data_IF_228554466891
#
_entry.id   IF_228554466891
#
_cell.length_a   1.000
_cell.length_b   1.000
_cell.length_c   1.000
_cell.angle_alpha   90.00
_cell.angle_beta   90.00
_cell.angle_gamma   90.00
#
_symmetry.space_group_name_H-M   'P 1'
#
loop_
_entity.id
_entity.type
_entity.pdbx_description
1 polymer ?
#
# COMPACT_ATOMS: atom_id res chain seq x y z
N UNK A 1 -0.99 -21.91 6.66
CA UNK A 1 0.67 -22.54 5.95
C UNK A 1 1.26 -21.89 5.56
N UNK A 2 0.99 -20.91 4.35
CA UNK A 2 1.50 -19.93 3.66
C UNK A 2 2.58 -19.14 4.18
N UNK A 3 1.66 -18.13 5.72
CA UNK A 3 1.80 -17.15 5.93
C UNK A 3 3.35 -17.22 6.75
N UNK A 4 4.13 -18.36 7.39
CA UNK A 4 5.24 -18.17 8.43
C UNK A 4 6.41 -18.50 7.36
N UNK A 5 5.77 -19.06 6.04
CA UNK A 5 7.29 -19.30 5.18
C UNK A 5 7.53 -17.82 4.34
N UNK A 6 5.94 -16.97 3.70
CA UNK A 6 6.66 -15.69 3.44
C UNK A 6 6.93 -15.19 4.38
N UNK A 7 6.77 -14.94 5.96
CA UNK A 7 7.36 -14.12 6.77
C UNK A 7 9.27 -14.34 6.57
N UNK A 8 9.65 -15.37 6.04
CA UNK A 8 11.21 -15.31 5.86
C UNK A 8 11.95 -14.54 4.71
N UNK A 9 11.04 -14.01 3.92
CA UNK A 9 11.16 -13.44 2.64
C UNK A 9 10.42 -11.85 2.48
N UNK A 10 9.83 -11.75 3.29
CA UNK A 10 9.02 -10.38 3.32
C UNK A 10 8.78 -10.01 5.21
N UNK A 11 9.41 -8.47 4.76
CA UNK A 11 8.97 -7.81 6.24
C UNK A 11 7.81 -8.21 6.83
N UNK A 12 6.88 -7.86 6.28
CA UNK A 12 5.00 -8.09 6.40
C UNK A 12 4.42 -8.21 5.22
N UNK A 13 3.15 -8.63 5.59
CA UNK A 13 2.40 -8.67 4.39
C UNK A 13 1.58 -7.48 4.32
N UNK A 14 1.11 -6.77 2.94
CA UNK A 14 0.75 -5.73 2.61
C UNK A 14 -0.60 -5.35 2.40
N UNK A 15 -0.97 -4.59 3.30
CA UNK A 15 -2.82 -4.80 2.78
C UNK A 15 -3.22 -3.30 2.69
N UNK A 16 -4.59 -3.35 2.19
CA UNK A 16 -5.95 -2.26 1.82
C UNK A 16 -6.79 -2.08 2.74
N UNK A 17 -7.42 -1.23 3.78
CA UNK A 17 -7.40 -2.26 4.64
C UNK A 17 -7.70 -3.33 5.31
N UNK A 18 -8.61 -4.28 5.34
CA UNK A 18 -8.55 -5.74 5.57
C UNK A 18 -8.16 -6.63 4.13
N UNK A 19 -7.98 -5.73 3.33
CA UNK A 19 -7.63 -6.69 1.79
C UNK A 19 -6.02 -7.02 2.07
N UNK A 20 -5.68 -8.05 1.56
CA UNK A 20 -4.14 -8.94 1.28
C UNK A 20 -4.02 -8.15 0.39
N UNK A 21 -2.82 -7.49 -0.41
CA UNK A 21 -2.40 -7.05 -1.46
C UNK A 21 -1.01 -8.18 -1.83
N UNK A 22 -1.68 -8.61 -3.53
CA UNK A 22 -1.07 -9.49 -4.05
C UNK A 22 0.22 -8.59 -4.45
N UNK A 23 1.53 -9.86 -4.02
CA UNK A 23 3.15 -9.27 -3.77
C UNK A 23 4.31 -10.20 -4.29
N UNK A 24 3.67 -11.70 -4.01
CA UNK A 24 4.70 -12.34 -4.54
C UNK A 24 5.92 -12.59 -3.95
N UNK A 25 6.99 -12.90 -4.10
CA UNK A 25 8.19 -12.54 -3.60
C UNK A 25 9.09 -11.15 -2.93
N UNK A 26 8.16 -9.80 -3.82
CA UNK A 26 8.66 -8.78 -4.28
C UNK A 26 8.08 -8.31 -2.17
N UNK A 27 9.06 -7.64 -1.61
CA UNK A 27 8.81 -6.73 -0.30
C UNK A 27 7.51 -6.08 -0.15
N UNK A 28 7.03 -5.07 -0.88
CA UNK A 28 5.56 -4.14 -1.19
C UNK A 28 4.89 -4.74 -2.75
N UNK A 29 3.70 -4.84 -2.41
CA UNK A 29 2.34 -4.83 -3.73
C UNK A 29 2.71 -3.65 -4.73
N UNK A 30 3.34 -3.03 -4.60
CA UNK A 30 3.55 -1.90 -5.41
C UNK A 30 4.78 -1.87 -6.72
N UNK A 31 5.44 -2.78 -6.06
CA UNK A 31 7.21 -2.96 -6.50
C UNK A 31 6.85 -4.18 -7.61
N UNK A 32 5.47 -4.95 -7.27
CA UNK A 32 5.44 -6.50 -7.51
C UNK A 32 4.83 -5.66 -9.07
N UNK A 33 3.64 -4.95 -8.91
CA UNK A 33 3.05 -4.43 -9.77
C UNK A 33 3.95 -3.60 -10.67
N UNK A 34 4.50 -2.41 -10.26
CA UNK A 34 5.90 -2.23 -11.14
C UNK A 34 6.13 -2.91 -12.06
N UNK A 35 6.89 -4.25 -11.16
CA UNK A 35 7.78 -5.28 -12.16
C UNK A 35 6.70 -5.98 -12.98
N UNK A 36 5.41 -6.17 -12.89
CA UNK A 36 4.51 -7.20 -13.83
C UNK A 36 4.05 -5.94 -15.03
N UNK A 37 4.23 -4.71 -15.01
CA UNK A 37 3.97 -3.89 -15.79
C UNK A 37 5.05 -3.58 -16.93
N UNK A 38 6.01 -3.72 -16.30
CA UNK A 38 7.04 -3.84 -17.41
C UNK A 38 7.35 -5.11 -18.34
N UNK A 39 6.90 -6.34 -17.15
CA UNK A 39 7.37 -7.42 -18.32
C UNK A 39 6.03 -7.80 -19.05
N UNK A 40 4.66 -7.54 -18.96
CA UNK A 40 3.55 -7.33 -19.72
C UNK A 40 3.63 -7.33 -20.89
N UNK A 41 4.58 -5.69 -21.65
CA UNK A 41 4.77 -6.08 -22.56
C UNK A 41 5.92 -6.87 -23.56
N UNK A 42 6.64 -7.58 -22.88
CA UNK A 42 7.38 -9.10 -23.09
C UNK A 42 6.58 -9.72 -23.61
N UNK A 43 5.49 -10.35 -22.70
CA UNK A 43 4.58 -11.49 -22.75
C UNK A 43 3.71 -11.14 -24.04
N UNK A 44 3.15 -10.13 -24.29
CA UNK A 44 2.36 -9.69 -25.51
C UNK A 44 3.02 -9.92 -26.90
N UNK A 45 4.59 -9.41 -26.81
CA UNK A 45 5.64 -9.57 -27.69
C UNK A 45 5.79 -11.12 -28.16
N UNK A 46 6.09 -11.94 -26.96
CA UNK A 46 6.08 -13.04 -27.13
C UNK A 46 4.61 -13.94 -28.03
N UNK A 47 3.49 -13.71 -27.05
CA UNK A 47 2.31 -13.63 -27.85
C UNK A 47 1.73 -13.50 -29.47
N UNK A 48 3.05 -12.39 -29.88
CA UNK A 48 2.69 -12.57 -31.17
C UNK A 48 3.97 -13.00 -32.17
N UNK A 49 5.06 -13.50 -31.72
CA UNK A 49 6.56 -13.62 -32.40
C UNK A 49 6.58 -15.32 -31.99
N UNK A 50 5.84 -15.77 -31.00
CA UNK A 50 6.43 -17.63 -30.85
C UNK A 50 5.96 -18.02 -31.99
N UNK A 51 6.68 -19.05 -32.47
CA UNK A 51 6.52 -20.31 -33.39
C UNK A 51 5.36 -20.95 -33.62
N UNK A 52 4.88 -21.57 -32.50
CA UNK A 52 4.27 -22.49 -32.30
C UNK A 52 2.17 -21.81 -31.53
N UNK A 53 1.44 -22.17 -32.22
CA UNK A 53 0.36 -21.89 -31.30
C UNK A 53 -0.03 -21.82 -29.69
N UNK A 54 0.68 -23.14 -29.53
CA UNK A 54 0.92 -23.15 -27.72
C UNK A 54 1.77 -22.51 -27.11
N UNK A 55 2.76 -21.59 -27.87
CA UNK A 55 4.01 -20.59 -27.50
C UNK A 55 2.93 -19.93 -27.51
N UNK A 56 2.04 -19.12 -28.65
CA UNK A 56 1.68 -18.35 -28.30
C UNK A 56 0.18 -18.19 -26.77
N UNK A 57 -0.37 -18.89 -27.02
CA UNK A 57 -1.47 -18.99 -26.33
C UNK A 57 -0.91 -18.88 -24.54
N UNK A 58 0.72 -19.79 -24.25
CA UNK A 58 0.90 -19.78 -23.44
C UNK A 58 1.71 -18.33 -22.88
N UNK A 59 1.84 -17.58 -23.90
CA UNK A 59 2.47 -16.28 -23.64
C UNK A 59 1.42 -14.90 -23.28
N UNK A 60 0.21 -15.18 -24.23
CA UNK A 60 -0.41 -14.42 -24.37
C UNK A 60 -1.36 -15.01 -22.60
N UNK A 61 -1.64 -16.17 -21.98
CA UNK A 61 -2.46 -16.24 -20.67
C UNK A 61 -0.94 -15.89 -19.31
N UNK A 62 0.03 -15.57 -19.86
CA UNK A 62 1.48 -14.89 -19.20
C UNK A 62 1.22 -13.52 -18.74
N UNK A 63 0.83 -13.19 -20.00
CA UNK A 63 0.19 -11.72 -19.75
C UNK A 63 -1.01 -11.26 -19.38
N UNK A 64 -2.18 -12.16 -19.40
CA UNK A 64 -3.28 -12.15 -18.62
C UNK A 64 -3.03 -12.25 -17.01
N UNK A 65 -2.18 -13.42 -16.96
CA UNK A 65 -1.42 -13.57 -15.14
C UNK A 65 -1.26 -12.77 -14.84
N UNK A 66 -0.23 -11.98 -15.25
CA UNK A 66 0.46 -10.53 -14.79
C UNK A 66 -0.53 -9.55 -14.47
N UNK A 67 -1.51 -9.15 -15.48
CA UNK A 67 -2.26 -8.28 -15.80
C UNK A 67 -3.37 -8.46 -14.45
N UNK A 68 -3.88 -9.84 -14.32
CA UNK A 68 -5.03 -9.96 -12.56
C UNK A 68 -3.97 -9.57 -11.56
N UNK A 69 -2.66 -10.53 -11.85
CA UNK A 69 -1.52 -10.02 -10.26
C UNK A 69 -1.87 -8.66 -10.33
N UNK A 70 -1.68 -7.77 -11.11
CA UNK A 70 -1.52 -6.53 -11.09
C UNK A 70 -3.12 -5.71 -10.42
N UNK A 71 -3.63 -5.88 -10.67
CA UNK A 71 -4.97 -5.69 -10.31
C UNK A 71 -5.44 -6.28 -8.77
N UNK A 72 -4.86 -7.28 -8.45
CA UNK A 72 -4.89 -7.87 -7.18
C UNK A 72 -3.86 -7.21 -6.15
N UNK A 73 -2.87 -5.95 -6.92
CA UNK A 73 -1.56 -5.63 -5.82
C UNK A 73 -2.84 -4.22 -5.58
N UNK A 74 -3.84 -3.96 -5.87
CA UNK A 74 -4.60 -2.92 -5.43
C UNK A 74 -3.82 -1.18 -5.61
N UNK A 75 -2.45 -1.45 -6.36
CA UNK A 75 -1.67 -0.47 -7.01
C UNK A 75 -2.55 0.59 -8.04
N UNK A 76 -2.77 1.82 -7.79
CA UNK A 76 -3.85 3.01 -8.70
C UNK A 76 -2.75 2.63 -9.56
N UNK A 77 -1.35 3.52 -9.52
CA UNK A 77 -0.95 4.08 -10.48
C UNK A 77 -0.57 2.92 -11.60
N UNK A 78 -0.49 1.59 -11.54
CA UNK A 78 -0.76 0.15 -12.34
C UNK A 78 -1.94 0.11 -13.19
N UNK A 79 -2.98 0.52 -12.58
CA UNK A 79 -3.92 0.27 -13.22
C UNK A 79 -4.14 1.37 -14.59
N UNK A 80 -3.89 2.60 -14.41
CA UNK A 80 -3.28 3.77 -15.33
C UNK A 80 -2.60 3.41 -16.15
N UNK A 81 -1.05 3.34 -15.79
CA UNK A 81 0.01 2.71 -16.59
C UNK A 81 -0.11 1.49 -17.40
N UNK A 82 -1.05 0.78 -17.38
CA UNK A 82 -1.30 -0.67 -17.72
C UNK A 82 -2.15 -0.23 -19.13
N UNK A 83 -3.39 0.31 -19.03
CA UNK A 83 -4.29 1.01 -19.63
C UNK A 83 -3.76 1.87 -20.42
N UNK A 84 -2.67 3.03 -20.38
CA UNK A 84 -1.98 3.77 -21.15
C UNK A 84 -1.27 2.76 -22.54
N UNK A 85 -0.32 2.15 -21.65
CA UNK A 85 0.08 1.32 -22.41
C UNK A 85 -0.34 0.73 -23.42
N UNK A 86 -1.39 -0.18 -22.76
CA UNK A 86 -1.93 -1.15 -23.98
C UNK A 86 -2.96 -0.60 -25.19
N UNK A 87 -3.30 0.65 -24.50
CA UNK A 87 -3.94 1.51 -25.67
C UNK A 87 -3.28 2.26 -26.87
N UNK A 88 -1.30 2.60 -26.17
CA UNK A 88 -0.50 2.84 -26.53
C UNK A 88 -0.28 1.79 -28.39
N UNK A 89 0.32 1.07 -27.37
CA UNK A 89 0.39 -0.23 -28.68
C UNK A 89 -1.05 -0.55 -29.55
N UNK A 90 -2.14 -0.35 -29.33
CA UNK A 90 -3.20 -0.30 -29.65
C UNK A 90 -3.34 0.78 -31.06
N UNK A 91 -3.14 1.91 -30.57
CA UNK A 91 -2.99 3.18 -31.37
C UNK A 91 -1.32 3.05 -32.37
N UNK A 92 -0.33 2.87 -31.69
CA UNK A 92 0.98 2.35 -32.71
C UNK A 92 0.69 1.03 -33.98
N UNK A 93 -0.02 0.00 -33.41
CA UNK A 93 -0.35 -1.18 -34.64
C UNK A 93 -1.67 -0.16 -35.26
N UNK A 94 -2.24 0.68 -34.76
CA UNK A 94 -3.01 1.05 -36.24
C UNK A 94 -2.17 1.97 -36.71
N UNK A 95 -1.59 3.31 -36.10
CA UNK A 95 -0.87 4.11 -37.05
C UNK A 95 0.40 3.92 -37.86
N UNK A 96 1.21 2.29 -37.46
CA UNK A 96 2.04 1.93 -37.84
C UNK A 96 2.31 0.63 -38.07
N UNK A 97 1.81 0.05 -39.49
CA UNK A 97 1.62 -1.30 -39.87
C UNK A 97 2.27 -2.38 -39.79
N UNK A 98 3.37 -2.25 -39.86
CA UNK A 98 4.38 -3.27 -39.18
C UNK A 98 4.07 -3.55 -37.17
N UNK A 99 3.36 -2.61 -36.81
CA UNK A 99 2.97 -3.12 -35.60
C UNK A 99 1.29 -3.78 -34.92
N UNK A 100 1.45 -3.49 -36.31
CA UNK A 100 -0.58 -4.39 -36.49
C UNK A 100 -0.30 -5.45 -35.68
N UNK A 101 0.83 -6.29 -35.74
CA UNK A 101 0.80 -8.08 -34.61
C UNK A 101 0.30 -7.75 -33.44
N UNK A 102 0.75 -7.03 -32.85
CA UNK A 102 0.46 -6.38 -31.46
C UNK A 102 -0.73 -6.07 -31.00
N UNK A 103 -1.89 -5.51 -31.56
CA UNK A 103 -2.77 -4.99 -31.67
C UNK A 103 -3.82 -5.97 -31.03
N UNK A 104 -4.03 -7.27 -31.45
CA UNK A 104 -4.81 -8.44 -30.90
C UNK A 104 -4.65 -8.84 -29.45
N UNK A 105 -3.46 -9.14 -29.47
CA UNK A 105 -2.60 -9.60 -27.62
C UNK A 105 -3.03 -7.89 -26.87
N UNK A 106 -2.74 -7.30 -26.92
CA UNK A 106 -3.01 -5.77 -26.72
C UNK A 106 -4.57 -5.59 -25.80
N UNK A 107 -5.59 -5.82 -27.00
CA UNK A 107 -6.21 -5.77 -26.89
C UNK A 107 -7.49 -6.61 -25.76
N UNK A 108 -6.98 -7.86 -26.41
CA UNK A 108 -7.48 -8.86 -25.28
C UNK A 108 -6.89 -8.29 -24.09
N UNK A 109 -5.69 -7.93 -23.40
CA UNK A 109 -5.26 -7.83 -22.24
C UNK A 109 -6.11 -6.78 -22.31
N UNK A 110 -6.16 -5.27 -22.38
CA UNK A 110 -6.86 -4.13 -22.29
C UNK A 110 -8.47 -4.86 -22.14
N UNK A 111 -8.98 -5.68 -22.63
CA UNK A 111 -10.66 -6.40 -21.85
C UNK A 111 -10.51 -6.95 -20.96
N UNK A 112 -9.66 -7.68 -20.61
CA UNK A 112 -9.15 -8.39 -19.57
C UNK A 112 -9.01 -7.55 -18.36
N UNK A 113 -7.66 -6.73 -18.30
CA UNK A 113 -7.52 -5.45 -17.29
C UNK A 113 -9.34 -4.85 -16.92
N UNK A 114 -9.57 -4.42 -18.31
CA UNK A 114 -11.11 -3.43 -18.06
C UNK A 114 -12.03 -4.04 -17.27
N UNK A 115 -12.31 -5.68 -17.66
CA UNK A 115 -13.48 -6.44 -16.93
C UNK A 115 -12.78 -6.65 -15.53
N UNK A 116 -11.96 -6.90 -15.22
CA UNK A 116 -11.22 -7.25 -13.42
C UNK A 116 -11.31 -6.05 -13.24
N UNK A 117 -11.66 -4.75 -13.79
CA UNK A 117 -11.37 -3.39 -12.90
C UNK A 117 -12.65 -3.45 -12.25
N UNK A 118 -13.90 -3.58 -13.48
CA UNK A 118 -15.46 -3.21 -13.44
C UNK A 118 -15.58 -4.55 -12.27
N UNK A 119 -14.93 -5.92 -12.22
CA UNK A 119 -15.96 -7.11 -11.23
C UNK A 119 -15.03 -6.32 -10.19
N UNK A 120 -13.79 -5.76 -9.46
CA UNK A 120 -13.39 -5.05 -8.69
C UNK A 120 -14.12 -4.32 -7.77
N UNK A 121 -14.86 -3.35 -9.08
CA UNK A 121 -15.55 -2.59 -8.40
C UNK A 121 -16.85 -2.87 -8.21
N UNK A 122 -17.46 -3.60 -8.39
CA UNK A 122 -19.01 -4.78 -8.39
C UNK A 122 -18.82 -4.89 -6.67
N UNK A 123 -17.74 -6.17 -6.89
CA UNK A 123 -17.56 -6.82 -5.79
C UNK A 123 -16.75 -6.65 -4.62
N UNK A 124 -16.50 -5.30 -4.39
CA UNK A 124 -14.61 -5.08 -3.25
C UNK A 124 -15.37 -3.99 -2.59
N UNK A 125 -15.69 -3.35 -1.48
CA UNK A 125 -16.33 -2.38 -0.92
C UNK A 125 -14.41 -1.08 -0.77
N UNK A 126 -13.84 -2.04 -0.62
CA UNK A 126 -12.36 -1.71 -0.08
C UNK A 126 -11.83 -1.40 -1.93
N UNK A 127 -11.66 -2.16 -2.37
CA UNK A 127 -10.99 -1.57 -4.33
C UNK A 127 -12.00 -0.38 -4.07
N UNK A 128 -13.35 -0.08 -4.35
CA UNK A 128 -13.76 1.17 -4.15
C UNK A 128 -13.39 2.84 -3.53
N UNK A 129 -12.84 2.61 -2.56
CA UNK A 129 -12.38 3.45 -1.22
C UNK A 129 -10.86 3.44 -1.70
N UNK A 130 -10.48 2.19 -2.11
CA UNK A 130 -8.80 2.66 -2.74
C UNK A 130 -8.85 3.10 -4.25
N UNK A 131 -10.00 3.35 -4.53
CA UNK A 131 -9.87 3.87 -6.11
C UNK A 131 -10.23 6.21 -5.28
N UNK A 132 -11.07 6.09 -4.33
CA UNK A 132 -11.29 7.68 -3.79
C UNK A 132 -10.69 8.26 -2.90
N UNK A 133 -9.92 7.21 -1.91
CA UNK A 133 -8.68 7.71 -0.92
C UNK A 133 -7.27 7.59 -1.13
N UNK A 134 -6.35 8.40 -0.52
CA UNK A 134 -5.13 8.32 -0.96
C UNK A 134 -4.36 7.20 -0.10
N UNK A 135 -4.83 7.11 1.34
CA UNK A 135 -4.19 5.97 2.34
C UNK A 135 -5.85 5.25 2.99
N UNK A 136 -5.73 4.28 4.02
CA UNK A 136 -6.76 4.04 4.82
C UNK A 136 -7.16 4.76 6.01
N UNK A 137 -6.47 5.92 6.36
CA UNK A 137 -7.01 6.46 7.71
C UNK A 137 -7.82 6.61 8.02
N UNK A 138 -8.84 7.60 7.15
CA UNK A 138 -9.87 7.90 7.06
C UNK A 138 -11.04 6.61 6.91
N UNK A 139 -10.78 5.30 6.78
CA UNK A 139 -11.81 4.59 6.89
C UNK A 139 -12.32 3.49 7.54
N UNK A 140 -11.69 4.17 8.84
CA UNK A 140 -11.99 3.90 10.32
C UNK A 140 -12.33 5.23 11.01
N UNK A 141 -13.98 4.34 11.28
CA UNK A 141 -14.56 5.31 12.62
C UNK A 141 -15.32 4.72 12.99
N UNK A 142 -15.71 5.22 14.83
CA UNK A 142 -16.43 4.70 15.75
C UNK A 142 -16.92 5.39 16.64
N UNK A 143 -18.53 5.39 16.94
CA UNK A 143 -18.92 6.00 18.23
C UNK A 143 -19.35 4.75 19.20
N UNK A 144 -18.71 5.09 20.20
CA UNK A 144 -18.85 4.38 21.58
C UNK A 144 -20.37 5.07 22.55
N UNK A 145 -21.60 3.89 22.62
CA UNK A 145 -22.29 4.54 23.35
C UNK A 145 -22.16 3.41 24.56
N UNK A 146 -20.91 3.46 25.01
CA UNK A 146 -20.86 2.51 26.79
C UNK A 146 -21.21 3.39 27.86
N UNK A 147 -21.31 2.64 28.81
CA UNK A 147 -22.27 3.27 30.46
C UNK A 147 -21.43 4.22 30.94
N UNK A 148 -21.85 5.66 31.38
CA UNK A 148 -21.46 6.27 31.90
C UNK A 148 -20.54 5.88 32.76
N UNK A 149 -21.18 5.04 33.55
CA UNK A 149 -20.82 4.48 35.22
C UNK A 149 -21.01 3.02 35.55
N UNK A 150 -20.07 2.42 36.23
CA UNK A 150 -20.29 1.08 36.49
C UNK A 150 -19.75 0.76 38.13
N UNK A 151 -20.20 -0.51 38.88
CA UNK A 151 -19.92 -0.55 39.69
C UNK A 151 -19.38 -2.34 39.92
N UNK A 152 -18.37 -2.83 40.53
CA UNK A 152 -17.67 -4.07 40.23
C UNK A 152 -17.23 -4.80 41.26
N UNK A 153 -17.46 -5.71 41.83
CA UNK A 153 -16.68 -6.35 43.00
C UNK A 153 -15.33 -6.66 42.40
N UNK A 154 -14.18 -6.92 43.48
CA UNK A 154 -12.76 -7.16 43.01
C UNK A 154 -12.86 -8.78 42.28
N UNK A 155 -12.34 -8.91 41.29
CA UNK A 155 -12.64 -10.37 40.87
C UNK A 155 -13.72 -10.77 40.52
N UNK A 156 -14.28 -9.83 40.05
CA UNK A 156 -15.95 -9.87 39.38
C UNK A 156 -15.73 -10.29 37.99
N UNK A 157 -16.62 -10.66 37.22
CA UNK A 157 -16.71 -10.83 35.61
C UNK A 157 -18.34 -10.00 35.22
N UNK A 158 -18.17 -9.18 34.47
CA UNK A 158 -19.47 -8.84 34.09
C UNK A 158 -19.38 -8.27 32.44
N UNK A 159 -20.70 -8.71 31.74
CA UNK A 159 -20.72 -8.74 30.49
C UNK A 159 -21.79 -8.12 30.31
N UNK A 160 -21.26 -6.66 29.46
CA UNK A 160 -21.60 -5.39 28.74
C UNK A 160 -22.22 -5.40 27.37
N UNK A 161 -23.27 -5.29 27.27
CA UNK A 161 -23.53 -4.66 25.52
C UNK A 161 -23.38 -2.91 25.75
N UNK A 162 -22.55 -3.15 24.54
CA UNK A 162 -21.33 -1.97 23.84
C UNK A 162 -22.11 -1.57 22.87
N UNK A 163 -23.23 -0.57 22.71
CA UNK A 163 -23.47 -0.13 21.21
C UNK A 163 -22.25 0.68 20.43
N UNK A 164 -22.13 0.27 19.48
CA UNK A 164 -20.76 1.42 18.65
C UNK A 164 -21.04 1.15 17.17
N UNK A 165 -21.41 2.79 16.81
CA UNK A 165 -21.99 2.60 15.30
C UNK A 165 -20.78 2.97 14.47
N UNK A 166 -20.79 2.43 13.45
CA UNK A 166 -19.42 2.76 12.27
C UNK A 166 -19.58 3.89 11.81
N UNK A 167 -18.84 4.92 12.32
CA UNK A 167 -18.59 6.15 11.15
C UNK A 167 -17.79 6.44 10.39
N UNK A 168 -16.89 5.12 10.10
CA UNK A 168 -16.22 5.16 8.95
C UNK A 168 -16.98 4.92 7.14
N UNK A 169 -15.78 4.74 6.61
CA UNK A 169 -15.94 4.35 5.04
C UNK A 169 -16.21 2.99 4.79
N UNK A 170 -15.64 2.28 5.45
CA UNK A 170 -15.06 1.29 5.21
C UNK A 170 -16.15 0.42 6.29
N UNK A 171 -16.77 -1.37 5.32
CA UNK A 171 -17.73 -1.60 6.71
C UNK A 171 -16.77 -3.10 7.71
N UNK A 172 -17.33 -3.10 8.83
CA UNK A 172 -15.88 -3.99 9.22
C UNK A 172 -16.85 -5.25 9.10
N UNK A 173 -15.88 -6.38 8.62
CA UNK A 173 -16.40 -7.38 8.20
C UNK A 173 -15.73 -8.47 9.14
N UNK A 174 -17.01 -9.30 9.86
CA UNK A 174 -16.34 -10.44 10.99
C UNK A 174 -15.68 -11.52 10.86
N UNK A 175 -15.77 -11.87 9.37
CA UNK A 175 -14.98 -13.06 8.59
C UNK A 175 -13.84 -12.53 8.21
N UNK A 176 -13.28 -11.48 8.38
CA UNK A 176 -11.59 -11.33 7.80
C UNK A 176 -11.08 -11.93 8.81
N UNK A 177 -9.69 -12.27 7.78
CA UNK A 177 -8.76 -12.80 8.82
C UNK A 177 -7.94 -12.33 9.53
N UNK A 178 -8.35 -10.89 9.98
CA UNK A 178 -7.73 -10.03 11.09
C UNK A 178 -9.24 -8.85 11.12
N UNK A 179 -10.26 -9.47 11.87
CA UNK A 179 -11.57 -9.13 12.24
C UNK A 179 -11.51 -7.99 13.12
N UNK A 180 -12.23 -6.52 13.24
CA UNK A 180 -12.07 -5.87 14.03
C UNK A 180 -13.21 -6.66 15.28
N UNK A 181 -12.13 -6.01 16.54
CA UNK A 181 -12.80 -6.02 17.76
C UNK A 181 -12.93 -5.04 18.97
N UNK A 182 -13.44 -5.09 19.47
CA UNK A 182 -14.12 -4.19 20.69
C UNK A 182 -12.87 -4.23 21.53
N UNK A 183 -12.27 -3.67 21.89
CA UNK A 183 -10.97 -3.62 22.95
C UNK A 183 -11.55 -2.78 24.53
N UNK A 184 -10.93 -2.82 25.46
CA UNK A 184 -11.10 -1.88 26.51
C UNK A 184 -9.46 -2.03 27.16
N UNK A 185 -9.08 -1.48 27.89
CA UNK A 185 -8.45 -0.93 28.83
C UNK A 185 -8.46 -0.16 30.33
N UNK A 186 -8.12 -0.54 31.58
CA UNK A 186 -8.02 0.14 32.60
C UNK A 186 -7.23 1.07 32.51
N UNK A 187 -7.89 2.19 33.10
CA UNK A 187 -7.28 3.58 33.47
C UNK A 187 -6.97 3.74 34.78
N UNK A 188 -5.98 4.88 35.39
CA UNK A 188 -6.52 5.36 36.75
C UNK A 188 -7.56 6.31 37.07
N UNK A 189 -8.07 6.85 37.92
CA UNK A 189 -9.10 7.27 38.24
C UNK A 189 -9.11 8.77 37.51
N UNK A 190 -7.69 9.35 37.01
CA UNK A 190 -7.39 10.15 36.62
C UNK A 190 -7.46 10.44 35.16
N UNK A 191 -7.03 9.53 34.56
CA UNK A 191 -7.39 8.82 33.17
C UNK A 191 -5.66 8.88 32.60
N UNK A 192 -4.55 9.11 33.50
CA UNK A 192 -3.32 9.46 33.04
C UNK A 192 -2.66 8.55 33.02
N UNK A 193 -2.61 7.27 33.66
CA UNK A 193 -1.91 6.04 33.67
C UNK A 193 -3.38 4.80 32.70
N UNK A 194 -2.36 3.94 32.28
CA UNK A 194 -2.56 2.28 32.22
C UNK A 194 -2.42 1.22 32.66
N UNK A 195 -3.14 0.70 33.36
CA UNK A 195 -2.52 -0.72 33.99
C UNK A 195 -2.49 -1.27 33.18
N UNK A 196 -1.48 -2.60 33.47
CA UNK A 196 -0.55 -3.32 32.87
C UNK A 196 -1.63 -4.86 32.91
N UNK A 197 -2.53 -4.67 32.34
CA UNK A 197 -3.56 -5.60 32.55
C UNK A 197 -3.79 -6.07 30.81
N UNK A 198 -3.87 -7.53 30.81
CA UNK A 198 -4.64 -8.31 29.55
C UNK A 198 -5.54 -7.65 29.02
N UNK A 199 -5.74 -6.85 27.78
CA UNK A 199 -6.72 -6.05 26.91
C UNK A 199 -7.76 -7.27 27.06
N UNK A 200 -8.89 -6.66 27.49
CA UNK A 200 -10.20 -7.70 27.31
C UNK A 200 -10.84 -6.90 25.58
N UNK A 201 -11.24 -8.21 25.41
CA UNK A 201 -11.54 -7.55 23.81
C UNK A 201 -13.12 -8.75 23.41
N UNK A 202 -13.86 -7.77 22.67
CA UNK A 202 -15.25 -8.57 22.47
C UNK A 202 -15.30 -8.16 20.73
N UNK A 203 -15.80 -9.84 20.16
CA UNK A 203 -15.51 -9.83 18.77
C UNK A 203 -16.75 -9.29 18.40
N UNK A 204 -16.79 -8.58 16.91
CA UNK A 204 -17.92 -8.23 16.28
C UNK A 204 -18.95 -9.11 15.92
N UNK A 205 -20.02 -9.04 16.25
CA UNK A 205 -20.80 -10.57 16.11
C UNK A 205 -21.94 -10.28 14.54
N UNK A 206 -21.23 -9.08 13.97
CA UNK A 206 -22.06 -9.26 12.73
C UNK A 206 -21.33 -8.33 11.65
N UNK A 207 -20.92 -8.15 10.28
CA UNK A 207 -20.97 -7.00 9.32
C UNK A 207 -21.57 -5.96 10.04
N UNK A 208 -21.18 -5.08 9.70
CA UNK A 208 -21.50 -3.40 10.15
C UNK A 208 -20.85 -2.74 9.24
N UNK A 209 -22.06 -2.25 8.41
CA UNK A 209 -22.11 -1.01 6.98
C UNK A 209 -21.54 0.42 8.36
N UNK A 210 -21.03 1.20 7.22
CA UNK A 210 -21.12 2.95 7.45
C UNK A 210 -22.38 3.04 7.51
N UNK A 211 -22.65 4.22 9.13
CA UNK A 211 -23.83 4.22 9.40
C UNK A 211 -24.46 3.48 10.54
N UNK A 212 -24.15 1.75 10.43
CA UNK A 212 -25.06 0.91 11.28
C UNK A 212 -24.18 0.96 12.61
N UNK A 213 -25.11 0.14 13.57
CA UNK A 213 -24.89 -0.08 14.57
C UNK A 213 -24.90 -1.56 15.11
N UNK A 214 -24.10 -1.98 15.91
CA UNK A 214 -23.74 -3.26 16.36
C UNK A 214 -23.52 -3.15 17.64
N UNK A 215 -24.19 -4.29 18.70
CA UNK A 215 -23.79 -4.21 20.09
C UNK A 215 -22.83 -5.45 20.23
N UNK A 216 -21.86 -5.13 20.74
CA UNK A 216 -20.61 -5.99 20.89
C UNK A 216 -21.29 -6.50 22.69
N UNK A 217 -21.27 -7.76 22.69
CA UNK A 217 -20.93 -8.59 24.18
C UNK A 217 -19.51 -8.78 24.68
N UNK A 218 -19.27 -7.72 25.87
CA UNK A 218 -17.89 -7.02 26.12
C UNK A 218 -17.99 -7.51 27.73
N UNK A 219 -17.25 -8.77 27.93
CA UNK A 219 -16.89 -9.03 29.25
C UNK A 219 -15.66 -8.83 29.95
N UNK A 220 -16.07 -7.80 31.11
CA UNK A 220 -15.12 -7.08 31.87
C UNK A 220 -14.45 -7.84 33.01
N UNK A 221 -13.04 -8.03 33.60
CA UNK A 221 -12.73 -8.50 34.32
C UNK A 221 -12.09 -7.26 35.81
N UNK A 222 -12.79 -7.10 36.84
CA UNK A 222 -12.14 -6.55 38.10
C UNK A 222 -10.97 -7.16 38.44
N UNK A 223 -10.14 -7.19 37.90
CA UNK A 223 -8.51 -7.72 38.73
C UNK A 223 -8.24 -6.57 39.18
N UNK A 224 -8.70 -5.96 39.87
CA UNK A 224 -7.88 -4.60 40.40
C UNK A 224 -8.50 -4.97 42.09
N UNK A 225 -7.87 -4.23 43.22
CA UNK A 225 -8.11 -3.79 43.81
C UNK A 225 -9.22 -2.39 44.45
N UNK A 226 -10.18 -3.15 45.51
CA UNK A 226 -11.01 -1.74 45.62
C UNK A 226 -10.75 -0.50 45.23
N UNK A 227 -11.20 0.50 44.88
CA UNK A 227 -10.49 2.03 44.31
C UNK A 227 -11.83 2.63 43.33
N UNK A 228 -11.81 3.57 42.54
CA UNK A 228 -11.31 4.33 41.89
C UNK A 228 -11.12 4.34 40.17
N UNK A 229 -11.17 3.75 39.07
CA UNK A 229 -10.86 3.71 37.97
C UNK A 229 -11.57 4.06 36.45
N UNK A 230 -11.60 4.61 35.72
CA UNK A 230 -11.67 4.18 34.14
C UNK A 230 -11.65 2.92 33.10
N UNK A 231 -12.68 2.38 32.16
CA UNK A 231 -12.15 2.23 31.33
C UNK A 231 -12.17 2.68 30.04
N UNK A 232 -11.40 2.60 29.27
CA UNK A 232 -10.94 3.07 27.67
C UNK A 232 -11.76 2.17 26.58
N UNK A 233 -12.55 2.60 26.19
CA UNK A 233 -13.73 1.08 25.07
C UNK A 233 -12.87 2.00 23.64
N UNK A 234 -12.64 1.07 22.81
CA UNK A 234 -11.54 1.30 21.43
C UNK A 234 -11.99 0.34 20.77
N UNK A 235 -11.98 0.58 19.12
CA UNK A 235 -11.70 -0.19 18.61
C UNK A 235 -10.38 -0.71 17.78
N UNK A 236 -10.52 -1.48 17.42
CA UNK A 236 -9.00 -2.15 16.96
C UNK A 236 -8.92 -3.55 16.12
N UNK A 237 -7.79 -3.23 15.53
CA UNK A 237 -7.82 -4.41 14.33
C UNK A 237 -6.25 -5.28 14.68
N UNK A 238 -6.08 -5.96 14.57
CA UNK A 238 -4.59 -6.86 14.72
C UNK A 238 -3.46 -5.55 14.58
N UNK A 239 -3.46 -4.88 13.65
CA UNK A 239 -1.79 -4.26 13.76
C UNK A 239 -2.38 -2.33 14.13
N UNK A 240 -3.17 -1.89 14.60
CA UNK A 240 -3.59 -1.02 15.02
C UNK A 240 -4.86 -0.45 15.49
N UNK A 241 -5.40 0.33 16.40
CA UNK A 241 -6.26 0.67 17.33
C UNK A 241 -6.74 2.36 16.46
N UNK A 242 -8.11 2.25 16.57
CA UNK A 242 -8.54 3.63 15.87
C UNK A 242 -8.56 4.84 16.56
N UNK A 243 -8.11 4.63 17.93
CA UNK A 243 -7.81 6.00 18.28
C UNK A 243 -6.59 6.50 17.62
N UNK A 244 -5.37 5.55 17.18
CA UNK A 244 -3.54 6.27 16.53
C UNK A 244 -4.24 6.73 14.66
N UNK A 245 -5.60 6.30 14.53
CA UNK A 245 -6.60 7.35 13.57
C UNK A 245 -7.00 8.21 13.67
N UNK A 246 -6.79 8.83 15.14
CA UNK A 246 -7.52 10.12 15.48
C UNK A 246 -9.83 9.24 16.02
N UNK A 247 -9.54 8.29 16.69
CA UNK A 247 -10.91 7.93 16.41
C UNK A 247 -11.28 8.02 18.01
N UNK A 248 -11.82 9.16 18.56
CA UNK A 248 -11.83 9.46 19.79
C UNK A 248 -12.57 7.79 21.04
N UNK A 249 -11.90 7.26 21.87
CA UNK A 249 -12.43 6.58 22.65
C UNK A 249 -13.56 6.78 23.59
N UNK A 250 -14.52 5.83 24.38
CA UNK A 250 -15.25 5.89 24.66
C UNK A 250 -15.03 5.76 26.61
N UNK A 251 -15.25 6.48 27.64
CA UNK A 251 -14.90 6.56 29.17
C UNK A 251 -16.00 5.61 29.87
N UNK A 252 -15.67 4.68 30.56
CA UNK A 252 -16.84 4.31 31.78
C UNK A 252 -16.24 4.69 33.11
N UNK A 253 -16.62 5.01 33.79
CA UNK A 253 -16.53 5.52 35.50
C UNK A 253 -16.72 4.45 36.21
N UNK A 254 -15.74 3.16 36.61
CA UNK A 254 -15.60 2.17 37.46
C UNK A 254 -15.55 2.55 38.80
N UNK A 255 -16.44 1.95 39.94
CA UNK A 255 -16.23 1.54 41.36
C UNK A 255 -15.76 0.18 41.66
N UNK A 256 -14.51 -0.22 42.60
CA UNK A 256 -14.26 -1.31 42.67
C UNK A 256 -14.46 -1.65 44.13
N UNK A 257 -15.66 -2.53 44.65
CA UNK A 257 -15.92 -2.71 45.79
C UNK A 257 -14.68 -3.82 46.01
N UNK A 258 -15.08 -4.00 47.32
CA UNK A 258 -14.44 -5.43 47.92
C UNK A 258 -14.89 -6.39 47.67
N UNK A 259 -13.71 -7.78 47.24
CA UNK A 259 -14.14 -9.05 46.44
C UNK A 259 -14.12 -10.37 47.36
N UNK A 260 -14.10 -10.82 47.44
CA UNK A 260 -13.64 -12.09 47.63
C UNK A 260 -12.42 -12.59 47.84
N UNK A 261 -11.46 -11.91 46.94
CA UNK A 261 -10.32 -11.63 46.61
C UNK A 261 -9.63 -10.44 46.95
N UNK A 262 -8.48 -9.98 47.42
CA UNK A 262 -8.21 -8.26 47.17
C UNK A 262 -6.95 -8.87 45.87
N UNK A 263 -6.84 -9.08 44.56
CA UNK A 263 -6.03 -9.06 43.85
C UNK A 263 -5.06 -7.24 44.13
N UNK A 264 -3.62 -7.75 43.75
CA UNK A 264 -2.68 -6.73 43.85
C UNK A 264 -3.13 -5.36 43.01
N UNK A 265 -2.35 -4.30 43.52
CA UNK A 265 -2.41 -3.20 42.02
C UNK A 265 -1.37 -3.69 40.96
N UNK A 266 -1.86 -3.44 39.83
CA UNK A 266 -1.21 -3.92 38.64
C UNK A 266 -0.12 -2.61 38.39
N UNK A 267 1.21 -3.05 37.92
CA UNK A 267 1.95 -1.91 37.31
C UNK A 267 1.23 -1.09 36.28
N UNK A 268 1.75 0.53 36.26
CA UNK A 268 1.17 1.13 35.66
C UNK A 268 2.34 2.02 34.42
N UNK A 269 1.61 2.41 33.18
CA UNK A 269 2.46 3.05 31.98
C UNK A 269 2.10 4.54 32.16
N UNK A 270 2.26 5.57 31.91
CA UNK A 270 1.86 7.06 31.28
C UNK A 270 1.20 6.72 30.19
N UNK A 271 -0.23 6.73 30.04
CA UNK A 271 -1.38 7.15 28.93
C UNK A 271 -0.84 7.48 27.51
N UNK A 272 0.32 8.73 27.78
CA UNK A 272 0.87 9.26 26.65
C UNK A 272 1.84 8.29 25.82
N UNK A 273 2.14 7.52 26.63
CA UNK A 273 3.67 6.70 26.19
C UNK A 273 3.19 5.78 25.64
N UNK A 274 2.14 4.87 26.36
CA UNK A 274 1.24 3.72 25.64
C UNK A 274 0.85 4.15 24.68
N UNK A 275 0.11 5.26 23.93
CA UNK A 275 -0.38 5.54 23.01
C UNK A 275 0.61 5.50 21.86
N UNK A 276 1.45 6.79 22.62
CA UNK A 276 2.56 7.01 21.14
C UNK A 276 3.38 5.37 21.02
N UNK A 277 3.64 4.61 21.65
CA UNK A 277 4.10 2.90 21.50
C UNK A 277 3.11 2.42 20.71
N UNK A 278 1.94 2.33 20.73
CA UNK A 278 1.13 2.05 19.97
C UNK A 278 0.49 2.71 18.85
N UNK A 279 0.82 4.50 18.68
CA UNK A 279 0.53 4.90 17.14
C UNK A 279 1.56 4.66 16.25
N UNK A 280 0.91 4.18 15.10
CA UNK A 280 1.50 4.37 13.67
C UNK A 280 2.31 5.78 13.58
N UNK A 281 3.85 5.68 13.42
CA UNK A 281 4.19 6.58 12.59
C UNK A 281 3.18 7.72 11.75
N UNK A 282 3.44 9.00 11.94
CA UNK A 282 2.68 10.21 10.82
C UNK A 282 2.64 9.82 9.40
N UNK A 283 1.72 9.48 8.76
CA UNK A 283 1.98 8.75 7.32
C UNK A 283 1.89 9.84 6.72
N UNK A 284 2.56 11.06 5.88
CA UNK A 284 2.66 12.52 5.12
C UNK A 284 2.06 11.79 3.93
N UNK A 285 1.10 12.53 3.95
CA UNK A 285 0.28 12.64 2.06
C UNK A 285 1.50 13.00 0.79
N UNK A 286 1.06 12.18 -0.04
CA UNK A 286 1.88 12.34 -1.24
C UNK A 286 2.08 13.94 -1.62
N UNK A 287 0.97 14.27 -1.57
CA UNK A 287 1.01 16.38 -1.42
C UNK A 287 2.24 16.71 -0.59
N UNK A 288 2.37 16.53 0.45
CA UNK A 288 3.24 16.78 1.85
C UNK A 288 4.71 16.31 1.34
N UNK A 289 4.66 15.26 0.75
CA UNK A 289 6.23 14.76 0.37
C UNK A 289 6.89 15.15 -0.92
N UNK A 290 6.15 15.97 -1.71
CA UNK A 290 6.33 16.59 -2.78
C UNK A 290 6.87 17.95 -2.51
N UNK A 291 6.16 18.18 -1.20
CA UNK A 291 6.14 19.95 -1.18
C UNK A 291 7.55 20.10 -0.49
N UNK A 292 8.22 18.70 0.74
CA UNK A 292 9.24 18.03 0.95
C UNK A 292 10.32 18.06 -0.18
N UNK A 293 10.04 17.09 -0.90
CA UNK A 293 10.99 17.61 -2.21
C UNK A 293 11.64 18.54 -3.03
N UNK A 294 10.30 19.29 -3.14
CA UNK A 294 10.76 20.51 -3.55
C UNK A 294 11.07 21.54 -2.60
N UNK A 295 11.17 21.58 -1.63
CA UNK A 295 11.92 22.22 -0.45
C UNK A 295 13.19 21.75 -0.67
N UNK A 296 13.59 21.03 -0.52
CA UNK A 296 14.73 20.05 -0.37
C UNK A 296 15.66 20.79 -1.55
N UNK A 297 15.22 20.62 -2.50
CA UNK A 297 15.88 20.64 -3.90
C UNK A 297 15.86 22.16 -4.26
N UNK A 298 15.13 22.69 -3.62
CA UNK A 298 15.51 24.42 -4.08
C UNK A 298 16.67 25.32 -2.65
N UNK A 299 17.22 23.99 -1.59
CA UNK A 299 18.22 24.52 -0.97
C UNK A 299 19.27 24.03 -1.84
N UNK A 300 19.48 22.96 -2.87
CA UNK A 300 20.36 22.38 -3.63
C UNK A 300 20.03 22.33 -5.19
N UNK A 301 19.80 23.10 -6.01
CA UNK A 301 19.34 23.05 -7.10
C UNK A 301 19.94 22.55 -8.24
N UNK A 302 21.14 22.34 -8.06
CA UNK A 302 22.16 21.54 -8.94
C UNK A 302 22.80 20.23 -8.77
N UNK A 303 22.72 20.07 -7.65
CA UNK A 303 23.45 18.81 -7.11
C UNK A 303 22.30 18.55 -6.22
N UNK A 304 21.89 18.70 -5.59
CA UNK A 304 20.76 18.37 -4.56
C UNK A 304 21.36 17.41 -3.27
N UNK A 305 21.06 16.89 -2.38
CA UNK A 305 21.04 16.60 -0.96
C UNK A 305 22.21 15.55 -1.20
N UNK A 306 22.29 14.67 -2.33
CA UNK A 306 22.97 13.67 -2.56
C UNK A 306 22.02 12.68 -2.37
N UNK A 307 22.97 11.69 -3.03
CA UNK A 307 21.77 10.06 -3.85
C UNK A 307 21.87 9.92 -1.98
N UNK A 308 20.34 9.11 -2.03
CA UNK A 308 19.40 8.17 -0.90
C UNK A 308 18.81 9.44 0.34
N UNK A 309 18.71 10.73 0.13
CA UNK A 309 19.10 12.05 1.14
C UNK A 309 17.57 11.82 1.26
N UNK A 310 16.58 12.17 0.44
CA UNK A 310 15.46 12.69 0.75
C UNK A 310 14.45 11.80 2.09
N UNK A 311 14.82 10.35 2.13
CA UNK A 311 13.90 9.65 3.11
C UNK A 311 14.59 10.06 4.65
N UNK A 312 16.01 10.24 4.54
CA UNK A 312 16.72 10.64 5.42
C UNK A 312 16.63 12.23 5.97
N UNK A 313 15.66 12.70 5.46
CA UNK A 313 15.57 14.36 5.39
C UNK A 313 14.54 15.30 5.66
N UNK A 314 13.44 14.59 5.12
CA UNK A 314 12.65 15.26 4.32
C UNK A 314 11.19 15.75 5.64
N UNK A 315 11.72 15.25 6.70
CA UNK A 315 10.86 15.47 8.17
C UNK A 315 11.04 16.72 8.79
N UNK A 316 12.34 16.87 8.58
CA UNK A 316 12.38 18.71 9.06
C UNK A 316 11.95 19.14 8.12
N UNK A 317 11.70 18.99 7.06
CA UNK A 317 11.08 20.21 6.06
C UNK A 317 9.26 19.90 6.35
N UNK A 318 8.82 19.35 6.77
CA UNK A 318 7.42 18.95 7.41
C UNK A 318 7.27 18.93 9.19
N UNK A 319 8.29 20.01 9.38
CA UNK A 319 8.29 20.12 11.14
C UNK A 319 8.12 18.51 12.31
N UNK A 320 8.20 17.11 11.31
CA UNK A 320 8.66 16.05 12.16
C UNK A 320 9.27 15.56 12.72
N UNK A 321 9.63 15.60 14.10
CA UNK A 321 10.23 14.97 15.24
C UNK A 321 10.65 13.79 14.79
N UNK A 322 10.25 12.99 14.70
CA UNK A 322 10.12 11.72 14.10
C UNK A 322 10.04 11.06 12.30
N UNK A 323 10.13 10.15 12.17
CA UNK A 323 9.63 10.22 10.36
C UNK A 323 9.97 8.74 9.94
N UNK A 324 9.17 8.02 9.76
CA UNK A 324 10.06 6.40 8.71
C UNK A 324 10.55 6.64 7.44
N UNK A 325 12.14 6.79 8.08
CA UNK A 325 13.35 6.67 6.98
C UNK A 325 13.04 5.93 6.00
N UNK A 326 12.11 5.18 5.84
CA UNK A 326 12.19 4.03 4.51
C UNK A 326 10.88 4.79 3.49
N UNK A 327 10.40 5.95 4.21
CA UNK A 327 9.56 7.10 2.83
C UNK A 327 10.14 7.78 1.97
N UNK A 328 9.68 7.19 0.90
CA UNK A 328 9.72 8.03 -0.43
C UNK A 328 8.67 9.06 -0.62
N UNK A 329 9.16 10.05 -1.79
CA UNK A 329 8.86 11.05 -1.85
C UNK A 329 7.42 10.59 -3.00
N UNK A 330 7.32 9.33 -3.39
CA UNK A 330 6.20 8.54 -4.13
C UNK A 330 6.53 9.27 -5.35
N UNK A 331 7.43 10.03 -6.03
CA UNK A 331 7.83 10.66 -7.33
C UNK A 331 9.09 10.61 -7.72
N UNK A 332 9.56 9.51 -8.61
CA UNK A 332 10.36 9.43 -9.37
C UNK A 332 11.24 10.57 -9.18
N UNK A 333 10.91 11.89 -10.22
CA UNK A 333 11.59 13.12 -10.54
C UNK A 333 11.20 13.72 -9.36
N UNK A 334 10.72 13.92 -8.38
CA UNK A 334 11.02 15.13 -7.29
C UNK A 334 11.80 14.46 -6.45
N UNK A 335 12.42 13.06 -6.35
CA UNK A 335 12.91 12.24 -5.35
C UNK A 335 14.57 12.68 -6.61
N UNK A 336 14.39 11.82 -7.49
CA UNK A 336 16.21 12.59 -8.22
C UNK A 336 15.96 14.34 -7.98
N UNK A 337 14.84 15.29 -8.07
CA UNK A 337 15.56 16.37 -7.92
C UNK A 337 16.29 16.64 -6.10
N UNK A 338 15.57 16.16 -5.84
CA UNK A 338 15.83 16.69 -4.33
C UNK A 338 16.89 15.51 -3.93
N UNK A 339 17.51 14.20 -4.28
CA UNK A 339 18.41 14.10 -4.10
C UNK A 339 20.04 14.15 -5.37
N UNK A 340 19.38 14.81 -6.81
CA UNK A 340 20.74 14.76 -7.20
C UNK A 340 20.56 15.81 -7.99
N UNK A 341 19.39 16.61 -7.81
CA UNK A 341 19.33 18.37 -8.33
C UNK A 341 18.85 18.16 -9.54
N UNK A 342 19.04 18.99 -10.86
CA UNK A 342 18.91 19.14 -11.97
C UNK A 342 20.00 18.06 -12.78
N UNK A 343 21.22 18.24 -12.47
CA UNK A 343 22.21 17.55 -13.08
C UNK A 343 21.78 16.03 -12.87
N UNK A 344 21.05 15.40 -11.56
CA UNK A 344 20.63 14.08 -12.04
C UNK A 344 19.72 13.96 -12.72
N UNK A 345 18.46 15.14 -12.53
CA UNK A 345 17.20 14.77 -13.87
C UNK A 345 17.69 15.15 -14.91
N UNK A 346 18.49 15.87 -15.36
CA UNK A 346 18.87 15.83 -16.89
C UNK A 346 19.80 14.99 -17.16
N UNK A 347 20.42 14.12 -16.24
CA UNK A 347 21.59 12.40 -16.56
C UNK A 347 20.09 11.76 -16.59
N UNK A 348 19.01 11.38 -15.95
CA UNK A 348 18.37 10.36 -16.18
C UNK A 348 17.16 10.82 -17.66
N UNK A 349 16.90 11.87 -17.61
CA UNK A 349 16.47 12.15 -19.16
C UNK A 349 16.73 12.38 -20.26
N UNK A 350 18.37 12.08 -20.40
CA UNK A 350 19.51 11.97 -21.40
C UNK A 350 19.27 10.51 -21.69
N UNK A 351 19.50 9.66 -20.25
CA UNK A 351 19.47 8.27 -20.54
C UNK A 351 17.81 7.75 -21.20
N UNK A 352 16.91 8.23 -20.60
CA UNK A 352 15.61 7.97 -21.35
C UNK A 352 15.36 8.63 -23.08
N UNK A 353 15.99 9.48 -23.36
CA UNK A 353 16.40 10.07 -24.92
C UNK A 353 17.29 8.87 -25.82
N UNK A 354 18.15 8.73 -24.98
CA UNK A 354 19.10 7.90 -25.37
C UNK A 354 18.60 6.45 -25.68
N UNK A 355 17.88 5.59 -24.60
CA UNK A 355 16.91 4.77 -24.83
C UNK A 355 16.11 4.71 -26.03
N UNK A 356 15.58 5.86 -25.90
CA UNK A 356 14.40 6.27 -27.39
C UNK A 356 14.81 6.17 -28.33
N UNK A 357 16.14 6.88 -28.96
CA UNK A 357 16.94 7.09 -29.76
C UNK A 357 17.42 5.68 -30.67
N UNK A 358 17.94 4.78 -29.42
CA UNK A 358 18.44 3.22 -30.05
C UNK A 358 17.32 2.66 -30.47
N UNK A 359 16.52 2.51 -29.71
CA UNK A 359 14.90 1.82 -30.05
C UNK A 359 14.40 1.99 -31.15
N UNK A 360 14.03 3.73 -31.36
CA UNK A 360 13.79 4.28 -32.98
C UNK A 360 14.21 3.76 -34.28
N UNK A 361 15.60 3.55 -33.91
CA UNK A 361 16.48 3.62 -34.85
C UNK A 361 16.21 1.51 -34.89
N UNK A 362 16.64 0.52 -33.60
CA UNK A 362 16.37 -0.55 -33.97
C UNK A 362 14.45 -1.15 -34.68
N UNK A 363 14.10 -0.50 -34.28
CA UNK A 363 12.91 -0.36 -35.27
C UNK A 363 12.57 -0.36 -36.62
N UNK A 364 13.27 0.07 -37.56
CA UNK A 364 13.69 -0.33 -38.59
C UNK A 364 13.83 -1.69 -39.02
N UNK A 365 14.46 -2.53 -38.54
CA UNK A 365 14.79 -4.45 -38.36
C UNK A 365 13.84 -4.77 -37.73
N UNK A 366 13.90 -4.05 -36.42
CA UNK A 366 13.18 -5.06 -35.29
C UNK A 366 11.53 -4.42 -34.60
N UNK A 367 10.96 -3.94 -34.96
CA UNK A 367 9.84 -3.43 -34.90
C UNK A 367 8.76 -3.48 -33.76
N UNK A 368 8.49 -4.77 -33.50
CA UNK A 368 7.48 -5.30 -32.46
C UNK A 368 8.83 -5.91 -31.52
N UNK A 369 9.77 -6.24 -31.52
CA UNK A 369 10.65 -5.66 -30.26
C UNK A 369 10.80 -4.47 -29.90
N UNK A 370 11.62 -3.29 -31.00
CA UNK A 370 11.83 -1.74 -30.52
C UNK A 370 10.18 -1.30 -29.41
N UNK A 371 9.07 -1.69 -30.01
CA UNK A 371 8.13 -1.21 -29.49
C UNK A 371 6.95 -1.88 -28.47
N UNK A 372 7.15 -3.12 -28.46
CA UNK A 372 7.47 -3.99 -26.45
C UNK A 372 8.40 -3.61 -26.10
N UNK A 373 10.02 -2.93 -26.31
CA UNK A 373 10.69 -2.62 -25.05
C UNK A 373 10.85 -1.09 -24.52
N UNK A 374 10.44 -0.49 -25.99
CA UNK A 374 9.68 0.98 -25.33
C UNK A 374 8.35 0.90 -24.38
N UNK A 375 7.60 0.08 -24.47
CA UNK A 375 6.62 -0.10 -23.61
C UNK A 375 6.86 -0.01 -22.23
N UNK A 376 7.76 -1.34 -22.34
CA UNK A 376 8.29 -1.98 -21.14
C UNK A 376 8.92 -0.68 -20.30
N UNK A 377 9.39 0.15 -21.08
CA UNK A 377 10.93 1.30 -20.60
C UNK A 377 9.65 2.54 -20.15
N UNK A 378 9.02 2.49 -20.94
CA UNK A 378 7.71 3.73 -20.61
C UNK A 378 6.74 3.22 -19.47
N UNK A 379 6.54 2.13 -18.79
CA UNK A 379 5.58 1.71 -17.45
C UNK A 379 6.30 2.72 -16.62
N UNK A 380 7.80 2.47 -16.50
CA UNK A 380 8.63 2.93 -15.62
C UNK A 380 8.49 4.45 -15.76
N UNK A 381 8.53 5.49 -16.42
CA UNK A 381 8.40 6.62 -16.19
C UNK A 381 7.25 6.82 -16.29
N UNK A 382 5.66 6.35 -16.46
CA UNK A 382 4.41 6.54 -16.22
C UNK A 382 4.14 6.29 -14.81
N UNK A 383 4.44 5.13 -14.41
CA UNK A 383 4.47 5.01 -12.45
C UNK A 383 5.26 5.64 -12.02
N UNK A 384 6.44 5.76 -12.50
CA UNK A 384 7.41 6.87 -11.66
C UNK A 384 7.16 8.65 -11.14
N UNK A 385 5.79 8.65 -12.08
CA UNK A 385 5.03 9.96 -11.44
C UNK A 385 4.29 9.97 -10.49
N UNK A 386 4.11 8.50 -9.38
CA UNK A 386 3.36 8.28 -8.43
C UNK A 386 3.87 7.48 -7.44
N UNK A 387 5.28 7.14 -7.84
CA UNK A 387 5.97 5.86 -6.71
C UNK A 387 7.53 6.47 -7.50
N UNK A 388 8.00 5.90 -6.26
CA UNK A 388 9.71 5.76 -6.55
C UNK A 388 10.02 4.02 -6.58
N UNK A 389 11.48 3.81 -7.44
CA UNK A 389 11.65 2.52 -7.75
C UNK A 389 12.86 2.09 -7.76
N UNK A 390 14.23 3.27 -7.91
CA UNK A 390 15.36 2.68 -7.99
C UNK A 390 16.10 2.28 -6.39
N UNK A 391 15.24 2.22 -4.97
CA UNK A 391 15.80 1.73 -4.24
C UNK A 391 15.84 0.12 -4.39
N UNK A 392 14.37 -0.16 -5.20
CA UNK A 392 14.45 -1.91 -4.83
C UNK A 392 14.76 -2.50 -6.08
N UNK A 393 15.26 -3.64 -5.62
CA UNK A 393 16.44 -3.99 -6.55
C UNK A 393 15.64 -4.97 -7.64
N UNK A 394 14.75 -5.71 -7.23
CA UNK A 394 14.31 -6.43 -8.38
C UNK A 394 13.58 -5.27 -9.82
N UNK A 395 13.10 -4.09 -9.42
CA UNK A 395 12.96 -2.98 -10.84
C UNK A 395 13.72 -2.69 -11.19
N UNK A 396 14.67 -2.34 -10.07
CA UNK A 396 16.19 -1.67 -10.79
C UNK A 396 16.88 -2.82 -11.90
N UNK A 397 17.00 -3.90 -11.52
CA UNK A 397 17.49 -5.31 -12.39
C UNK A 397 17.06 -5.25 -13.64
N UNK A 398 15.67 -5.53 -13.42
CA UNK A 398 14.56 -4.99 -14.43
C UNK A 398 14.89 -4.11 -15.44
N UNK A 399 15.28 -3.19 -15.36
CA UNK A 399 15.35 -1.80 -15.44
C UNK A 399 16.43 -1.99 -16.68
N UNK A 400 17.65 -2.24 -15.92
CA UNK A 400 18.91 -2.49 -16.59
C UNK A 400 18.85 -3.47 -17.41
N UNK A 401 18.09 -4.53 -17.45
CA UNK A 401 18.18 -5.55 -18.41
C UNK A 401 17.42 -5.27 -19.65
N UNK A 402 16.36 -4.37 -19.45
CA UNK A 402 15.21 -4.32 -20.82
C UNK A 402 16.06 -2.79 -21.67
N UNK A 403 17.16 -2.10 -20.53
CA UNK A 403 17.91 -1.12 -21.63
C UNK A 403 18.98 -1.79 -22.27
N UNK A 404 19.50 -3.13 -21.49
CA UNK A 404 20.34 -4.29 -22.17
C UNK A 404 19.69 -4.61 -23.58
N UNK A 405 19.13 -4.95 -22.75
CA UNK A 405 17.67 -5.69 -24.83
C UNK A 405 17.93 -4.99 -25.29
N UNK A 406 17.72 -3.72 -25.04
CA UNK A 406 17.54 -2.44 -26.30
C UNK A 406 18.13 -1.72 -26.91
N UNK A 407 20.03 -1.74 -26.35
CA UNK A 407 20.96 -2.04 -26.89
C UNK A 407 21.35 -3.08 -27.72
N UNK A 408 20.98 -3.92 -27.24
CA UNK A 408 21.46 -5.71 -28.16
C UNK A 408 20.89 -5.62 -29.71
N UNK A 409 19.62 -4.67 -29.44
CA UNK A 409 18.62 -4.96 -30.57
C UNK A 409 19.60 -4.30 -31.85
N UNK A 410 19.57 -5.57 -33.02
CA UNK A 410 19.85 -5.10 -34.50
C UNK A 410 19.93 -3.65 -34.92
N UNK A 411 20.53 -2.62 -35.59
CA UNK A 411 20.32 -2.03 -35.81
C UNK A 411 20.64 -1.46 -37.64
N UNK A 412 19.99 -0.23 -38.33
CA UNK A 412 20.88 -0.54 -39.31
C UNK A 412 21.99 0.33 -39.44
N UNK A 413 22.67 -0.78 -40.60
CA UNK A 413 24.46 -0.14 -39.98
C UNK A 413 25.03 -0.65 -39.07
N UNK A 414 24.46 -1.68 -38.43
CA UNK A 414 25.54 -2.25 -37.13
C UNK A 414 26.02 -3.56 -38.00
N UNK A 415 26.17 -3.83 -39.48
CA UNK A 415 27.03 -4.65 -39.70
C UNK A 415 28.82 -4.82 -39.22
N UNK A 416 28.81 -5.52 -38.29
CA UNK A 416 30.16 -5.84 -38.28
C UNK A 416 30.08 -7.05 -40.34
N UNK A 417 31.25 -6.50 -40.92
CA UNK A 417 31.62 -7.28 -42.21
C UNK A 417 32.37 -8.26 -41.24
N UNK A 418 31.72 -9.42 -41.13
CA UNK A 418 32.60 -10.53 -40.86
C UNK A 418 32.45 -11.84 -41.51
#
# INVERSE_FOLDING_TARGET
>A
LVAPLLAQFKASPTFVGNVLRVSASFQYATIAAMYWEMAIPLALLLATIAATRPGRVAALAVALLLTLTTVLTLTRASFITLALLLVGLLLAGWVWPRLRPLRRPAGVTLLWLSGLLLWSLVASDSFRQRLATENDLNWYGAQYDAPAGLTLAAGEQLTLAVPVTNTGRAAWDSRAAYPIVLGYRWLSQDGQQVYQLPPGSAALPRDVRPGETAIFSATVMADLPPGQYRLAWGMRQAQFAFYSRGVAEAETRVVVRPGRVTPPLPPTTPRSQYEQAASAPEIPTRRELWLAAGRMWWQRPLLGGGPHTFRLRFGPYLGLANWDRRTHANNLYLELLADLGLLGLAAFAWLVVAAGRVLYLAAGRQPLWAAALAASLLAVGLHGVLDYFFEFWAVYWLFWALLGLALALPRPGSGRER
#
